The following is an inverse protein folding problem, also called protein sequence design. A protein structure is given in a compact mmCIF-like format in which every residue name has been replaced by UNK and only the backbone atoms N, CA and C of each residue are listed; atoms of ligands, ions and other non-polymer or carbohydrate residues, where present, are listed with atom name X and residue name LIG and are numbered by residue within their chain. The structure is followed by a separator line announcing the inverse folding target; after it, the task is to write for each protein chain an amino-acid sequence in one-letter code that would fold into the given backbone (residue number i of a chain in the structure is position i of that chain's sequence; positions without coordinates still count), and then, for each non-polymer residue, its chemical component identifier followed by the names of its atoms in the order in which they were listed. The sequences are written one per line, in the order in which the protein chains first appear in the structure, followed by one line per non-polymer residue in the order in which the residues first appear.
data_IF_960217077888
#
_entry.id   IF_960217077888
#
_cell.length_a   1.000
_cell.length_b   1.000
_cell.length_c   1.000
_cell.angle_alpha   90.00
_cell.angle_beta   90.00
_cell.angle_gamma   90.00
#
_symmetry.space_group_name_H-M   'P 1'
#
loop_
_entity.id
_entity.type
_entity.pdbx_description
1 polymer ?
#
# COMPACT_ATOMS: atom_id res chain seq x y z
N UNK A 1 16.21 46.51 31.95
CA UNK A 1 15.29 46.09 30.51
C UNK A 1 14.10 46.23 31.27
N UNK A 2 13.04 46.55 30.08
CA UNK A 2 11.53 47.13 30.70
C UNK A 2 10.77 45.43 30.16
N UNK A 3 9.85 45.33 31.07
CA UNK A 3 8.92 44.19 30.78
C UNK A 3 7.77 44.26 29.82
N UNK A 4 7.78 45.64 28.96
CA UNK A 4 7.41 45.81 27.84
C UNK A 4 8.13 45.18 26.91
N UNK A 5 9.61 45.54 26.63
CA UNK A 5 10.80 45.30 25.88
C UNK A 5 10.58 43.12 25.90
N UNK A 6 10.47 43.31 27.28
CA UNK A 6 10.83 41.45 27.25
C UNK A 6 8.94 40.53 26.61
N UNK A 7 7.84 41.80 26.69
CA UNK A 7 6.40 41.14 26.26
C UNK A 7 6.66 41.64 25.03
N UNK A 8 7.05 42.23 24.41
CA UNK A 8 7.49 42.31 22.80
C UNK A 8 8.23 41.45 21.91
N UNK A 9 9.40 40.82 22.99
CA UNK A 9 10.58 39.78 22.41
C UNK A 9 9.67 38.44 22.06
N UNK A 10 8.93 38.20 23.27
CA UNK A 10 7.99 37.10 23.15
C UNK A 10 6.76 36.98 21.86
N UNK A 11 6.38 37.82 22.36
CA UNK A 11 5.42 38.18 21.18
C UNK A 11 5.87 37.85 19.75
N UNK A 12 6.56 38.43 19.50
CA UNK A 12 7.56 38.33 17.89
C UNK A 12 8.55 36.84 18.04
N UNK A 13 8.86 36.08 19.00
CA UNK A 13 8.62 34.59 18.82
C UNK A 13 7.72 33.90 18.48
N UNK A 14 6.55 34.04 19.25
CA UNK A 14 5.35 33.65 19.01
C UNK A 14 4.57 33.45 17.72
N UNK A 15 4.98 34.61 17.13
CA UNK A 15 4.37 34.51 15.74
C UNK A 15 4.95 33.63 14.08
N UNK A 16 6.29 33.45 15.03
CA UNK A 16 7.22 32.67 13.87
C UNK A 16 6.41 31.17 14.07
N UNK A 17 5.24 30.73 13.50
CA UNK A 17 4.76 29.47 13.19
C UNK A 17 5.09 29.46 12.25
N UNK A 18 6.32 27.47 11.98
CA UNK A 18 6.69 27.28 10.99
C UNK A 18 6.10 26.96 10.04
N UNK A 19 6.50 27.98 9.15
CA UNK A 19 5.41 27.79 7.75
C UNK A 19 5.85 26.60 7.40
N UNK A 20 7.31 26.46 7.06
CA UNK A 20 7.88 25.39 6.76
C UNK A 20 6.82 23.77 6.84
N UNK A 21 6.33 23.78 8.11
CA UNK A 21 5.28 22.33 7.89
C UNK A 21 4.18 22.10 7.44
N UNK A 22 3.74 23.80 7.25
CA UNK A 22 2.32 23.19 6.66
C UNK A 22 2.55 23.41 5.17
N UNK A 23 4.00 23.97 4.35
CA UNK A 23 4.03 23.81 2.88
C UNK A 23 4.81 22.36 2.51
N UNK A 24 5.58 21.53 3.57
CA UNK A 24 5.53 20.21 3.06
C UNK A 24 4.39 19.35 2.91
N UNK A 25 3.89 19.82 4.47
CA UNK A 25 2.27 18.93 4.48
C UNK A 25 1.26 18.87 3.01
N UNK A 26 1.09 20.10 2.91
CA UNK A 26 0.90 20.52 1.83
C UNK A 26 1.72 19.68 -0.03
N UNK A 27 2.63 19.72 -0.18
CA UNK A 27 2.62 19.35 -1.02
C UNK A 27 3.02 17.43 -1.00
N UNK A 28 3.46 16.50 0.50
CA UNK A 28 3.04 15.19 0.61
C UNK A 28 1.94 14.89 -0.13
N UNK A 29 0.72 15.07 0.24
CA UNK A 29 -0.59 14.86 0.04
C UNK A 29 -0.65 15.05 -1.62
N UNK A 30 -0.38 16.13 -1.94
CA UNK A 30 -0.70 16.29 -3.72
C UNK A 30 0.54 14.82 -4.30
N UNK A 31 1.76 14.91 -4.10
CA UNK A 31 2.51 13.97 -4.56
C UNK A 31 2.08 12.53 -4.67
N UNK A 32 1.71 12.46 -3.21
CA UNK A 32 1.35 10.88 -3.49
C UNK A 32 -0.16 10.85 -4.16
N UNK A 33 -1.13 11.89 -4.19
CA UNK A 33 -2.16 11.43 -4.99
C UNK A 33 -1.73 11.05 -6.48
N UNK A 34 -0.54 11.71 -6.52
CA UNK A 34 -0.67 12.34 -8.46
C UNK A 34 -0.05 10.58 -8.71
N UNK A 35 1.33 10.47 -7.73
CA UNK A 35 2.35 9.07 -7.99
C UNK A 35 0.98 7.81 -7.78
N UNK A 36 0.41 7.57 -6.44
CA UNK A 36 -0.08 6.44 -6.65
C UNK A 36 -0.76 6.07 -7.66
N UNK A 37 -1.11 6.27 -8.77
CA UNK A 37 -1.88 6.02 -9.88
C UNK A 37 -0.61 5.36 -10.82
N UNK A 38 0.26 6.03 -10.38
CA UNK A 38 1.54 5.28 -11.91
C UNK A 38 2.36 4.24 -10.93
N UNK A 39 2.22 4.08 -9.71
CA UNK A 39 2.67 2.98 -8.88
C UNK A 39 2.18 1.67 -8.56
N UNK A 40 0.52 1.64 -9.09
CA UNK A 40 -0.66 0.88 -9.46
C UNK A 40 -0.13 0.67 -10.80
N UNK A 41 -0.14 1.26 -11.86
CA UNK A 41 0.27 0.94 -12.86
C UNK A 41 1.34 0.33 -13.39
N UNK A 42 2.61 0.73 -13.05
CA UNK A 42 4.04 -0.07 -12.82
C UNK A 42 4.11 -1.74 -12.12
N UNK A 43 3.60 -1.30 -11.38
CA UNK A 43 3.42 -2.81 -10.60
C UNK A 43 2.37 -4.01 -11.30
N UNK A 44 1.66 -3.44 -11.69
CA UNK A 44 0.72 -4.44 -12.56
C UNK A 44 1.22 -4.94 -13.70
N UNK A 45 1.81 -3.81 -14.04
CA UNK A 45 2.83 -4.59 -15.60
C UNK A 45 3.69 -4.69 -15.52
N UNK A 46 4.74 -4.76 -13.96
CA UNK A 46 6.10 -5.08 -14.11
C UNK A 46 6.90 -4.59 -14.37
N UNK A 47 6.68 -3.25 -14.61
CA UNK A 47 7.81 -2.05 -15.08
C UNK A 47 8.46 -1.74 -13.83
N UNK A 48 9.36 -2.44 -13.02
CA UNK A 48 9.89 -2.38 -11.99
C UNK A 48 10.74 -1.38 -11.73
N UNK A 49 11.28 -0.84 -13.33
CA UNK A 49 12.45 0.13 -13.40
C UNK A 49 12.18 1.60 -13.20
N UNK A 50 10.65 1.68 -13.49
CA UNK A 50 9.35 2.76 -13.04
C UNK A 50 9.65 3.23 -11.71
N UNK A 51 9.77 2.32 -11.21
CA UNK A 51 8.80 2.05 -9.31
C UNK A 51 10.13 3.17 -8.65
N UNK A 52 11.27 2.73 -8.74
CA UNK A 52 12.10 3.56 -7.69
C UNK A 52 12.05 4.90 -8.17
N UNK A 53 12.25 5.55 -9.21
CA UNK A 53 12.58 7.13 -9.68
C UNK A 53 11.02 7.41 -8.92
N UNK A 54 9.72 6.69 -8.92
CA UNK A 54 8.41 6.97 -8.10
C UNK A 54 8.50 6.99 -6.36
N UNK A 55 9.50 6.01 -6.22
CA UNK A 55 9.63 6.21 -4.88
C UNK A 55 10.78 7.16 -4.07
N UNK A 56 11.92 7.40 -5.40
CA UNK A 56 12.61 8.64 -4.65
C UNK A 56 11.66 9.92 -4.98
N UNK A 57 11.09 10.19 -5.67
CA UNK A 57 9.89 11.28 -5.99
C UNK A 57 9.29 11.49 -4.61
N UNK A 58 8.26 10.44 -4.35
CA UNK A 58 7.46 10.71 -3.08
C UNK A 58 8.57 10.72 -1.66
N UNK A 59 9.59 10.40 -1.23
CA UNK A 59 10.47 10.17 -0.30
C UNK A 59 11.08 11.68 -0.21
N UNK A 60 11.51 12.46 -1.78
CA UNK A 60 12.11 13.77 -1.35
C UNK A 60 10.75 14.53 -1.26
N UNK A 61 9.90 14.43 -0.92
CA UNK A 61 8.44 15.49 -0.81
C UNK A 61 7.99 14.79 0.50
N UNK A 62 7.64 13.50 0.82
CA UNK A 62 6.99 13.34 2.66
C UNK A 62 8.16 12.79 3.41
N UNK A 63 9.58 12.64 2.88
CA UNK A 63 9.95 11.93 3.71
C UNK A 63 10.03 10.08 3.67
N UNK A 64 10.68 9.66 4.25
CA UNK A 64 10.30 7.78 4.36
C UNK A 64 9.57 7.41 5.79
N UNK A 65 8.58 6.98 5.12
CA UNK A 65 7.63 6.49 5.18
C UNK A 65 7.52 4.91 4.79
N UNK A 66 6.30 3.95 5.74
CA UNK A 66 6.17 2.91 6.29
C UNK A 66 5.82 2.49 4.48
N UNK A 67 5.03 2.79 3.41
CA UNK A 67 4.54 2.27 2.50
C UNK A 67 5.66 2.40 1.48
N UNK A 68 6.31 3.46 1.27
CA UNK A 68 7.80 3.45 0.60
C UNK A 68 9.11 2.96 0.92
N UNK A 69 9.23 2.50 2.26
CA UNK A 69 10.01 1.56 2.61
C UNK A 69 9.55 -0.28 2.14
N UNK A 70 8.01 -0.07 2.46
CA UNK A 70 7.96 -1.70 2.10
C UNK A 70 7.66 -2.22 0.99
N UNK A 71 7.59 -1.04 -0.08
CA UNK A 71 7.20 -1.14 -1.44
C UNK A 71 8.75 -1.50 -2.17
N UNK A 72 9.92 -0.76 -1.67
CA UNK A 72 11.12 -0.60 -1.73
C UNK A 72 11.90 -2.02 -1.58
N UNK A 73 11.76 -2.75 -0.30
CA UNK A 73 12.07 -3.93 0.16
C UNK A 73 11.70 -4.85 -0.67
N UNK A 74 10.70 -4.77 -1.30
CA UNK A 74 9.52 -5.79 -2.38
C UNK A 74 10.38 -5.81 -3.43
N UNK A 75 10.80 -4.41 -4.02
CA UNK A 75 11.51 -4.59 -5.46
C UNK A 75 12.76 -4.75 -5.24
N UNK A 76 13.27 -4.33 -4.29
CA UNK A 76 15.07 -5.45 -4.11
C UNK A 76 15.24 -6.36 -4.19
N UNK A 77 14.03 -7.30 -3.58
CA UNK A 77 13.96 -8.81 -3.31
C UNK A 77 13.35 -9.35 -4.40
N UNK A 78 12.24 -8.27 -5.25
CA UNK A 78 12.42 -9.13 -6.72
C UNK A 78 13.00 -9.37 -7.78
N UNK A 79 14.02 -7.97 -7.57
CA UNK A 79 15.51 -7.99 -8.61
C UNK A 79 16.64 -8.03 -8.05
N UNK A 80 16.76 -9.28 -6.56
CA UNK A 80 17.49 -10.00 -6.40
C UNK A 80 18.62 -9.34 -5.87
N UNK A 81 18.47 -7.97 -5.21
CA UNK A 81 19.23 -7.21 -4.92
C UNK A 81 19.12 -7.23 -2.93
N UNK A 82 20.52 -6.47 -2.65
CA UNK A 82 20.72 -6.75 -1.29
C UNK A 82 19.48 -5.79 -0.38
N UNK A 83 18.73 -6.17 0.18
CA UNK A 83 17.46 -6.17 1.24
C UNK A 83 17.57 -5.53 2.35
N UNK A 84 19.21 -5.80 3.10
CA UNK A 84 19.11 -6.37 4.42
C UNK A 84 19.08 -4.57 5.39
N UNK A 85 19.39 -3.77 4.56
CA UNK A 85 19.73 -2.45 5.23
C UNK A 85 18.48 -1.66 4.98
N UNK A 86 17.20 -2.47 3.63
CA UNK A 86 16.48 -1.41 3.95
C UNK A 86 15.28 -2.34 4.94
N UNK A 87 15.21 -3.44 4.99
CA UNK A 87 14.73 -4.10 6.54
C UNK A 87 14.95 -3.76 7.09
N UNK A 88 16.70 -3.67 7.49
CA UNK A 88 16.62 -3.21 9.04
C UNK A 88 16.31 -1.45 9.42
N UNK A 89 16.23 -0.74 8.11
CA UNK A 89 15.51 0.45 8.34
C UNK A 89 14.15 0.19 8.78
N UNK A 90 13.67 -0.64 8.23
CA UNK A 90 11.97 -0.75 8.42
C UNK A 90 11.61 -1.01 10.01
N UNK A 91 12.38 -2.04 10.45
CA UNK A 91 12.46 -2.49 11.90
C UNK A 91 12.84 -1.27 12.99
N UNK A 92 13.61 -0.64 12.41
CA UNK A 92 14.46 0.37 13.86
C UNK A 92 13.54 1.78 13.64
N UNK A 93 12.68 1.80 12.25
CA UNK A 93 11.80 2.96 12.30
C UNK A 93 10.56 2.28 12.94
N UNK A 94 10.12 0.98 13.42
CA UNK A 94 8.82 0.73 13.97
C UNK A 94 7.87 0.97 12.77
N UNK A 95 7.78 0.21 11.44
CA UNK A 95 7.10 0.68 10.55
C UNK A 95 6.37 -0.67 10.41
N UNK A 96 6.64 -1.75 11.25
CA UNK A 96 5.64 -2.79 11.40
C UNK A 96 4.73 -2.33 12.46
N UNK A 97 4.48 -1.52 13.09
CA UNK A 97 3.86 -0.79 14.12
C UNK A 97 3.02 0.11 13.40
N UNK A 98 3.31 0.90 12.44
CA UNK A 98 2.69 1.69 11.92
C UNK A 98 1.73 1.39 10.93
N UNK A 99 2.12 -0.06 10.03
CA UNK A 99 1.73 -0.66 9.18
C UNK A 99 0.44 -1.63 9.83
N UNK A 100 0.69 -2.19 11.15
CA UNK A 100 -0.54 -2.71 11.51
C UNK A 100 -1.53 -1.90 11.94
N UNK A 101 -1.79 -0.79 12.38
CA UNK A 101 -2.23 0.10 12.86
C UNK A 101 -3.09 0.55 11.20
N UNK A 102 -2.57 0.85 10.42
CA UNK A 102 -3.26 1.06 9.41
C UNK A 102 -4.07 0.14 8.51
N UNK A 103 -3.71 -1.42 9.23
CA UNK A 103 -4.37 -2.59 8.65
C UNK A 103 -5.84 -2.94 9.68
N UNK A 104 -5.50 -1.95 10.80
CA UNK A 104 -6.32 -2.44 12.03
C UNK A 104 -7.73 -1.32 11.26
N UNK A 105 -7.00 0.04 11.05
CA UNK A 105 -7.95 1.27 10.91
C UNK A 105 -9.01 0.94 9.09
N UNK A 106 -8.31 0.22 8.59
CA UNK A 106 -8.65 -0.42 7.53
C UNK A 106 -9.61 -1.80 7.38
N UNK A 107 -9.95 -2.11 8.38
CA UNK A 107 -11.01 -3.33 9.01
C UNK A 107 -12.25 -2.60 9.39
N UNK A 108 -12.10 -1.19 9.85
CA UNK A 108 -13.45 -0.55 11.07
C UNK A 108 -13.88 -0.25 9.25
N UNK A 109 -15.33 0.14 9.95
CA UNK A 109 -16.45 -0.69 8.75
C UNK A 109 -16.61 1.24 8.31
N UNK A 110 -15.84 2.46 9.57
CA UNK A 110 -15.56 3.74 9.26
C UNK A 110 -14.87 4.34 8.70
N UNK A 111 -13.73 3.32 8.26
CA UNK A 111 -12.45 3.35 7.81
C UNK A 111 -12.04 4.51 6.43
N UNK A 112 -13.45 5.10 5.63
CA UNK A 112 -13.37 6.21 4.63
C UNK A 112 -13.34 7.19 5.76
N UNK A 113 -13.96 7.62 6.93
CA UNK A 113 -13.94 9.02 7.87
C UNK A 113 -12.78 8.72 8.58
N UNK A 114 -12.44 7.78 8.91
CA UNK A 114 -11.48 7.83 9.64
C UNK A 114 -9.80 8.64 8.97
N UNK A 115 -9.86 7.98 7.68
CA UNK A 115 -8.57 8.19 6.60
C UNK A 115 -8.76 9.93 6.35
N UNK A 116 -10.15 10.11 6.12
CA UNK A 116 -10.43 11.95 5.86
C UNK A 116 -10.42 12.63 6.84
N UNK A 117 -10.46 12.40 8.00
CA UNK A 117 -10.31 13.24 9.48
C UNK A 117 -8.75 13.08 9.98
N UNK A 118 -7.63 12.12 9.54
CA UNK A 118 -6.46 11.76 9.93
C UNK A 118 -5.48 11.26 9.03
N UNK A 119 -5.30 12.53 7.61
CA UNK A 119 -4.62 11.70 6.66
C UNK A 119 -3.11 11.91 6.67
N UNK A 120 -2.40 12.64 7.39
CA UNK A 120 -1.03 12.69 8.55
C UNK A 120 -0.76 11.50 8.70
N UNK A 121 -1.77 10.95 9.84
CA UNK A 121 -1.59 9.54 9.96
C UNK A 121 -1.53 8.33 9.37
N UNK A 122 -2.18 8.46 8.51
CA UNK A 122 -1.82 7.60 7.25
C UNK A 122 -0.69 7.90 6.18
N UNK A 123 0.39 8.79 6.23
CA UNK A 123 1.54 9.63 5.65
C UNK A 123 0.36 9.73 3.74
N UNK A 124 -0.86 10.17 4.08
CA UNK A 124 -1.36 10.46 3.10
C UNK A 124 -1.64 8.90 1.88
N UNK A 125 -1.56 7.80 2.48
CA UNK A 125 -2.33 6.75 1.72
C UNK A 125 -3.09 6.93 2.15
N UNK A 126 -4.57 6.40 1.10
CA UNK A 126 -6.19 5.84 1.10
C UNK A 126 -6.15 4.54 2.12
N UNK A 127 -6.78 3.83 3.45
CA UNK A 127 -7.02 3.01 3.33
C UNK A 127 -7.51 1.99 2.61
N UNK A 128 -7.23 0.85 2.92
CA UNK A 128 -7.77 0.08 1.73
C UNK A 128 -7.23 -0.14 0.29
N UNK A 129 -6.16 0.81 -0.21
CA UNK A 129 -5.58 0.98 -1.25
C UNK A 129 -5.37 -0.02 -2.12
N UNK A 130 -6.19 -0.28 -3.74
CA UNK A 130 -5.41 -1.29 -4.43
C UNK A 130 -3.90 -1.88 -4.24
N UNK A 131 -2.75 -0.86 -4.14
CA UNK A 131 -1.76 -1.01 -3.77
C UNK A 131 -1.62 -1.86 -2.99
N UNK A 132 -1.86 -2.14 -1.85
CA UNK A 132 -1.97 -2.54 -0.15
C UNK A 132 -2.51 -4.37 -0.81
N UNK A 133 -3.22 -4.85 -1.52
CA UNK A 133 -3.74 -6.47 -2.05
C UNK A 133 -2.34 -6.62 -3.01
N UNK A 134 -1.80 -5.70 -4.06
CA UNK A 134 -0.93 -5.57 -5.38
C UNK A 134 0.97 -6.57 -4.24
N UNK A 135 0.97 -5.51 -2.96
CA UNK A 135 1.99 -6.18 -2.36
C UNK A 135 1.94 -7.22 -1.33
N UNK A 136 0.21 -7.39 -1.30
CA UNK A 136 0.23 -8.89 -0.19
C UNK A 136 0.43 -9.76 -0.93
N UNK A 137 -0.18 -10.13 -2.46
CA UNK A 137 0.06 -10.80 -3.63
C UNK A 137 0.91 -11.15 -4.31
N UNK A 138 2.07 -10.21 -4.06
CA UNK A 138 3.69 -9.94 -4.38
C UNK A 138 4.71 -10.81 -3.28
N UNK A 139 3.97 -10.58 -2.03
CA UNK A 139 4.93 -10.87 -1.10
C UNK A 139 4.50 -12.55 -0.83
N UNK A 140 2.97 -12.79 -0.90
CA UNK A 140 2.88 -14.20 -0.93
C UNK A 140 3.56 -15.35 -2.31
N UNK A 141 3.42 -14.39 -3.53
CA UNK A 141 3.88 -15.12 -4.60
C UNK A 141 5.55 -15.59 -4.12
N UNK A 142 6.48 -14.57 -3.58
CA UNK A 142 7.96 -14.44 -3.31
C UNK A 142 7.90 -15.76 -2.31
N UNK A 143 7.15 -15.56 -1.49
CA UNK A 143 7.28 -16.77 0.09
C UNK A 143 7.32 -18.37 -0.86
N UNK A 144 6.35 -18.59 -1.65
CA UNK A 144 6.15 -19.93 -2.39
C UNK A 144 6.65 -19.96 -3.36
N UNK A 145 7.82 -18.83 -3.83
CA UNK A 145 8.28 -18.80 -5.35
C UNK A 145 10.03 -20.07 -4.95
N UNK A 146 10.06 -21.02 -5.82
CA UNK A 146 11.39 -21.67 -5.13
C UNK A 146 12.10 -20.86 -6.29
N UNK A 147 12.18 -19.60 -7.08
CA UNK A 147 12.71 -19.16 -7.49
C UNK A 147 13.93 -18.12 -7.22
N UNK A 148 13.60 -18.38 -6.15
CA UNK A 148 14.22 -16.77 -4.98
C UNK A 148 14.99 -17.71 -3.33
N UNK A 149 15.67 -17.53 -3.54
CA UNK A 149 16.59 -18.20 -1.99
C UNK A 149 16.24 -17.19 -1.28
N UNK A 150 15.46 -17.02 -0.91
CA UNK A 150 15.45 -16.14 0.37
C UNK A 150 15.84 -15.99 2.06
N UNK A 151 16.49 -15.14 2.58
CA UNK A 151 17.06 -15.02 3.52
C UNK A 151 16.10 -14.92 4.98
N UNK A 152 16.37 -15.20 5.74
CA UNK A 152 15.43 -15.71 7.16
C UNK A 152 14.87 -14.27 7.62
N UNK A 153 15.71 -13.02 7.36
CA UNK A 153 14.75 -11.74 7.23
C UNK A 153 14.39 -11.32 6.39
N UNK A 154 14.22 -11.89 5.08
CA UNK A 154 13.07 -11.66 3.94
C UNK A 154 12.00 -12.41 3.96
N UNK A 155 11.84 -13.46 4.65
CA UNK A 155 10.79 -14.33 4.84
C UNK A 155 10.10 -14.02 6.19
N UNK A 156 10.92 -13.06 6.99
CA UNK A 156 10.19 -12.76 8.03
C UNK A 156 9.05 -11.75 8.00
N UNK A 157 9.90 -10.57 7.27
CA UNK A 157 9.20 -9.39 6.58
C UNK A 157 7.93 -9.69 5.52
N UNK A 158 8.34 -10.39 5.01
CA UNK A 158 7.46 -10.83 3.74
C UNK A 158 6.01 -11.63 4.05
N UNK A 159 6.35 -12.10 5.25
CA UNK A 159 5.21 -12.49 6.15
C UNK A 159 4.59 -11.77 6.71
N UNK A 160 5.02 -10.47 7.49
CA UNK A 160 4.41 -9.80 8.02
C UNK A 160 3.31 -8.67 6.31
N UNK A 161 4.11 -8.53 5.36
CA UNK A 161 3.76 -7.81 4.26
C UNK A 161 2.70 -8.76 3.30
N UNK A 162 2.68 -10.18 3.79
CA UNK A 162 1.59 -10.91 3.27
C UNK A 162 -0.30 -11.18 3.53
N UNK A 163 0.23 -10.40 5.13
CA UNK A 163 -1.20 -10.66 6.17
C UNK A 163 -1.27 -12.19 6.10
N UNK A 164 0.15 -13.12 6.32
CA UNK A 164 -0.24 -14.83 6.35
C UNK A 164 0.16 -14.30 7.60
N UNK A 165 -0.52 -15.25 8.92
CA UNK A 165 -0.28 -15.69 9.76
C UNK A 165 1.51 -16.03 10.05
N UNK A 166 2.01 -15.12 11.19
CA UNK A 166 3.52 -15.37 11.98
C UNK A 166 3.71 -16.99 12.25
N UNK A 167 3.24 -17.66 12.06
CA UNK A 167 2.91 -19.43 12.94
C UNK A 167 3.73 -19.93 11.82
N UNK A 168 5.12 -20.00 12.16
CA UNK A 168 5.93 -21.33 12.04
C UNK A 168 7.29 -21.36 12.17
N UNK A 169 7.64 -19.77 12.49
CA UNK A 169 9.02 -19.88 12.42
C UNK A 169 9.91 -19.51 13.90
N UNK A 170 9.18 -19.09 15.14
CA UNK A 170 9.63 -18.67 16.07
C UNK A 170 9.13 -19.34 17.00
N UNK A 171 8.20 -20.32 17.07
CA UNK A 171 7.55 -21.03 18.34
C UNK A 171 8.56 -22.72 18.25
N UNK A 172 9.33 -23.07 17.59
CA UNK A 172 10.38 -24.28 18.16
C UNK A 172 11.06 -23.96 19.07
N UNK A 173 11.72 -22.82 18.83
CA UNK A 173 13.47 -22.44 19.63
C UNK A 173 13.33 -21.98 20.54
N UNK A 174 12.07 -21.42 21.48
CA UNK A 174 11.93 -20.64 22.52
C UNK A 174 10.73 -21.60 23.91
N UNK A 175 10.85 -23.17 24.16
CA UNK A 175 10.46 -24.03 25.31
C UNK A 175 11.53 -23.03 26.52
N UNK A 176 11.52 -22.56 27.54
CA UNK A 176 12.02 -22.07 28.47
C UNK A 176 12.77 -21.12 28.80
N UNK A 177 12.05 -20.04 28.79
CA UNK A 177 12.60 -18.93 30.15
C UNK A 177 11.04 -18.10 30.18
N UNK A 178 10.83 -18.38 31.38
CA UNK A 178 9.61 -17.34 32.15
C UNK A 178 10.20 -15.89 32.29
N UNK A 179 9.69 -14.88 31.85
CA UNK A 179 9.90 -13.63 32.15
C UNK A 179 8.50 -12.80 31.32
N UNK A 180 7.94 -11.23 31.94
CA UNK A 180 6.79 -10.57 31.87
C UNK A 180 7.14 -9.76 30.37
N UNK A 181 6.26 -10.33 29.51
CA UNK A 181 6.30 -9.33 28.35
C UNK A 181 4.65 -9.54 28.34
N UNK A 182 4.35 -8.51 27.73
CA UNK A 182 3.13 -8.14 27.05
C UNK A 182 2.24 -9.28 26.08
N UNK A 183 1.10 -9.69 25.92
CA UNK A 183 1.10 -11.00 25.51
C UNK A 183 0.53 -10.10 23.81
N UNK A 184 2.16 -10.50 22.73
CA UNK A 184 1.74 -10.02 22.03
C UNK A 184 0.16 -10.72 21.33
N UNK A 185 -0.68 -9.89 20.66
CA UNK A 185 -1.86 -10.14 20.38
C UNK A 185 -2.04 -11.27 19.55
N UNK A 186 -2.74 -12.02 19.46
CA UNK A 186 -2.54 -13.66 18.43
C UNK A 186 -3.01 -12.84 16.93
N UNK A 187 -2.33 -13.67 16.14
CA UNK A 187 -2.05 -12.71 15.07
C UNK A 187 -3.55 -12.90 14.11
N UNK A 188 -3.71 -11.53 13.98
CA UNK A 188 -5.22 -11.24 13.39
C UNK A 188 -5.17 -11.36 11.88
N UNK A 189 -6.05 -12.21 11.47
CA UNK A 189 -6.06 -12.50 9.98
C UNK A 189 -6.80 -11.28 9.34
N UNK A 190 -6.09 -10.51 8.57
CA UNK A 190 -7.20 -9.50 8.47
C UNK A 190 -8.18 -9.60 7.00
N UNK A 191 -9.46 -9.49 7.20
CA UNK A 191 -10.62 -9.95 5.78
C UNK A 191 -9.98 -9.17 4.80
N UNK A 192 -10.18 -10.01 3.23
CA UNK A 192 -10.03 -9.19 2.34
C UNK A 192 -10.96 -8.40 2.27
N UNK A 193 -9.98 -7.22 1.86
CA UNK A 193 -10.80 -5.86 1.76
C UNK A 193 -10.84 -5.42 0.08
N UNK A 194 -10.58 -5.85 -0.37
CA UNK A 194 -10.65 -6.01 -1.76
C UNK A 194 -11.91 -6.42 -2.70
N UNK A 195 -12.55 -6.61 -2.21
CA UNK A 195 -14.61 -6.94 -2.75
C UNK A 195 -14.72 -6.89 -4.14
N UNK A 196 -14.45 -8.18 -4.74
CA UNK A 196 -14.91 -8.46 -6.03
C UNK A 196 -15.68 -7.42 -7.18
N UNK A 197 -15.29 -6.76 -7.76
CA UNK A 197 -15.89 -5.56 -8.25
C UNK A 197 -16.63 -6.43 -9.18
N UNK A 198 -17.93 -6.82 -8.97
CA UNK A 198 -19.26 -7.07 -10.07
C UNK A 198 -19.74 -5.91 -10.93
N UNK A 199 -19.12 -5.84 -12.46
CA UNK A 199 -19.47 -5.06 -13.44
C UNK A 199 -20.72 -5.64 -14.03
N UNK A 200 -21.38 -4.69 -14.58
CA UNK A 200 -22.49 -4.70 -15.27
C UNK A 200 -22.23 -3.98 -16.60
N UNK A 201 -22.15 -4.40 -17.84
CA UNK A 201 -21.96 -3.51 -18.99
C UNK A 201 -23.33 -3.77 -20.28
N UNK A 202 -24.03 -2.97 -20.26
CA UNK A 202 -25.01 -2.87 -21.13
C UNK A 202 -24.67 -2.98 -22.61
N UNK A 203 -24.37 -3.83 -23.85
CA UNK A 203 -24.49 -3.60 -24.71
C UNK A 203 -25.59 -3.60 -26.31
N UNK A 204 -24.99 -2.70 -26.59
CA UNK A 204 -26.18 -2.29 -28.21
C UNK A 204 -25.41 -2.57 -29.29
N UNK A 205 -25.94 -3.63 -30.41
CA UNK A 205 -24.97 -3.70 -31.23
C UNK A 205 -26.09 -4.40 -32.44
N UNK A 206 -25.37 -4.01 -33.73
CA UNK A 206 -25.91 -4.37 -35.00
C UNK A 206 -25.21 -5.48 -35.84
N UNK A 207 -25.45 -6.51 -35.82
CA UNK A 207 -24.89 -7.65 -36.11
C UNK A 207 -25.70 -7.35 -37.92
N UNK A 208 -24.40 -7.32 -38.75
CA UNK A 208 -24.73 -7.83 -40.02
C UNK A 208 -23.74 -9.02 -40.43
N UNK A 209 -24.34 -9.96 -41.58
CA UNK A 209 -23.64 -11.23 -41.90
C UNK A 209 -22.22 -10.39 -42.81
N UNK A 210 -21.56 -11.10 -42.77
CA UNK A 210 -20.28 -11.02 -43.27
C UNK A 210 -20.51 -12.05 -44.22
N UNK A 211 -20.88 -11.25 -45.91
CA UNK A 211 -21.16 -12.15 -46.75
C UNK A 211 -21.50 -11.07 -48.39
N UNK A 212 -21.18 -11.63 -48.96
CA UNK A 212 -21.15 -10.74 -50.81
C UNK A 212 -22.72 -10.97 -51.33
N UNK A 213 -22.94 -10.50 -52.34
CA UNK A 213 -24.84 -9.72 -52.66
C UNK A 213 -25.60 -10.76 -52.13
N UNK A 214 -25.42 -12.18 -52.27
CA UNK A 214 -26.56 -12.48 -52.10
C UNK A 214 -26.72 -13.08 -50.68
N UNK A 215 -27.30 -12.12 -49.95
CA UNK A 215 -27.48 -12.30 -48.37
C UNK A 215 -28.84 -12.73 -47.87
N UNK A 216 -29.00 -14.35 -47.36
CA UNK A 216 -30.62 -14.77 -46.69
C UNK A 216 -30.92 -14.13 -45.32
N UNK A 217 -30.05 -13.96 -45.13
CA UNK A 217 -29.79 -13.07 -43.40
C UNK A 217 -30.03 -11.65 -43.23
N UNK A 218 -31.04 -10.75 -42.75
CA UNK A 218 -31.02 -9.66 -42.70
C UNK A 218 -29.82 -8.83 -41.58
N UNK A 219 -29.55 -7.80 -41.29
CA UNK A 219 -29.42 -7.02 -40.06
C UNK A 219 -30.03 -7.15 -39.21
N UNK A 220 -29.72 -7.32 -38.33
CA UNK A 220 -30.33 -7.95 -37.03
C UNK A 220 -29.57 -6.66 -35.88
N UNK A 221 -30.32 -6.00 -34.50
CA UNK A 221 -30.03 -5.44 -33.78
C UNK A 221 -29.74 -6.62 -32.46
N UNK A 222 -29.16 -6.36 -31.74
CA UNK A 222 -28.89 -7.08 -30.30
C UNK A 222 -28.85 -6.32 -29.67
N UNK A 223 -29.33 -6.71 -28.41
CA UNK A 223 -28.97 -6.26 -26.81
C UNK A 223 -28.13 -7.27 -26.12
N UNK A 224 -27.01 -6.78 -25.29
CA UNK A 224 -26.49 -7.83 -24.19
C UNK A 224 -26.36 -7.14 -23.11
N UNK A 225 -26.37 -8.35 -22.41
CA UNK A 225 -25.46 -7.70 -20.30
C UNK A 225 -24.39 -8.33 -20.55
N UNK A 226 -22.68 -7.86 -20.14
CA UNK A 226 -22.24 -8.40 -19.67
C UNK A 226 -22.11 -8.40 -18.37
N UNK A 227 -21.58 -9.62 -17.80
CA UNK A 227 -21.06 -9.72 -16.20
C UNK A 227 -19.93 -9.83 -16.00
N UNK A 228 -19.31 -8.74 -15.45
CA UNK A 228 -17.91 -9.01 -15.59
C UNK A 228 -17.44 -9.10 -13.85
N UNK A 229 -16.85 -10.47 -13.58
CA UNK A 229 -16.21 -10.55 -11.56
C UNK A 229 -14.81 -10.35 -11.96
N UNK A 230 -14.35 -9.74 -10.98
CA UNK A 230 -12.89 -10.11 -10.48
C UNK A 230 -12.65 -11.67 -10.56
N UNK A 231 -11.31 -11.88 -11.14
CA UNK A 231 -11.09 -13.15 -10.93
C UNK A 231 -10.05 -13.60 -9.54
N UNK A 232 -11.37 -13.79 -8.52
CA UNK A 232 -10.48 -14.07 -7.28
C UNK A 232 -9.17 -15.39 -7.60
N UNK A 233 -7.85 -14.88 -7.01
CA UNK A 233 -7.03 -15.88 -7.71
C UNK A 233 -5.97 -16.26 -6.22
#
# INVERSE_FOLDING_TARGET
MNIRQLALMILIMSCVIPTKLLHGQENCERYTVETLPLLTQALNNNDFDKIDPLLNSIQASCGINEFVQRLRILMQIIEKKNSTAAIDLYWNSQFDKSFLQRLDAADQDDFSTQYEQHKEKYNFYPLRHPLDGLIKVRAQALLVSDSYTLTDQEKDILQLFSDTDVSSAVQDGRSNEQDNQQPFPAPKVYRDRQKAKLGYVPSIGVVTPLGGANKIFGTNVSFGFMLMSSLER
#
